data_IF_270420301374
#
_entry.id   IF_270420301374
#
_cell.length_a   1.000
_cell.length_b   1.000
_cell.length_c   1.000
_cell.angle_alpha   90.00
_cell.angle_beta   90.00
_cell.angle_gamma   90.00
#
_symmetry.space_group_name_H-M   'P 1'
#
loop_
_entity.id
_entity.type
_entity.pdbx_description
1 polymer ?
#
# COMPACT_ATOMS: atom_id res chain seq x y z
N UNK A 1 -3.12 12.56 -4.10
CA UNK A 1 -4.65 13.25 -4.13
C UNK A 1 -5.66 12.37 -3.69
N UNK A 2 -6.20 12.28 -3.03
CA UNK A 2 -6.96 10.76 -2.08
C UNK A 2 -8.03 10.87 -1.34
N UNK A 3 -9.07 10.09 -1.76
CA UNK A 3 -10.33 10.17 -0.80
C UNK A 3 -10.55 8.67 -0.40
N UNK A 4 -11.72 8.94 0.99
CA UNK A 4 -11.86 8.07 1.66
C UNK A 4 -12.81 7.03 1.02
N UNK A 5 -12.85 5.64 2.05
CA UNK A 5 -13.50 4.75 2.00
C UNK A 5 -15.42 5.10 2.33
N UNK A 6 -15.46 5.98 3.65
CA UNK A 6 -16.53 6.63 3.54
C UNK A 6 -16.64 7.76 2.79
N UNK A 7 -16.38 8.66 2.35
CA UNK A 7 -16.96 9.78 0.93
C UNK A 7 -17.41 8.86 -0.26
N UNK A 8 -16.51 8.08 -0.51
CA UNK A 8 -16.97 7.02 -1.50
C UNK A 8 -18.28 6.84 -1.32
N UNK A 9 -18.56 6.00 -0.14
CA UNK A 9 -19.60 5.21 0.15
C UNK A 9 -20.85 6.33 0.27
N UNK A 10 -20.70 7.85 0.61
CA UNK A 10 -21.66 8.90 0.65
C UNK A 10 -22.15 9.13 -0.19
N UNK A 11 -21.03 9.08 -1.45
CA UNK A 11 -21.46 9.41 -2.93
C UNK A 11 -22.34 8.28 -3.51
N UNK A 12 -22.05 7.06 -3.23
CA UNK A 12 -22.92 5.87 -3.72
C UNK A 12 -24.07 6.11 -3.22
N UNK A 13 -24.28 6.65 -2.04
CA UNK A 13 -25.45 6.19 -1.17
C UNK A 13 -26.33 7.76 -1.91
N UNK A 14 -25.63 9.11 -2.36
CA UNK A 14 -26.37 10.15 -2.86
C UNK A 14 -26.82 9.44 -4.03
N UNK A 15 -26.22 8.93 -4.57
CA UNK A 15 -26.51 8.44 -6.12
C UNK A 15 -27.40 7.35 -6.37
N UNK A 16 -27.43 6.74 -5.01
CA UNK A 16 -29.18 5.88 -5.56
C UNK A 16 -29.98 6.03 -4.76
N UNK A 17 -30.04 6.87 -4.25
CA UNK A 17 -31.12 7.79 -3.46
C UNK A 17 -31.61 7.13 -2.34
N UNK A 18 -30.19 6.57 -1.75
CA UNK A 18 -30.32 6.13 -0.13
C UNK A 18 -29.02 6.57 1.20
N UNK A 19 -29.62 7.77 0.52
CA UNK A 19 -28.87 9.04 2.04
C UNK A 19 -29.53 9.76 2.57
N UNK A 20 -29.60 9.13 3.73
CA UNK A 20 -30.13 9.96 4.81
C UNK A 20 -28.80 10.25 5.89
N UNK A 21 -29.05 11.51 6.71
CA UNK A 21 -28.22 11.94 7.58
C UNK A 21 -28.90 12.45 8.78
N UNK A 22 -28.17 12.04 10.22
CA UNK A 22 -29.22 12.76 10.84
C UNK A 22 -28.29 13.26 12.43
N UNK A 23 -28.75 13.56 13.39
CA UNK A 23 -27.49 13.79 14.65
C UNK A 23 -28.68 13.69 15.65
N UNK A 24 -28.30 13.00 16.95
CA UNK A 24 -29.03 12.85 17.87
C UNK A 24 -29.66 13.93 18.78
N UNK A 25 -30.63 14.39 19.22
CA UNK A 25 -31.19 15.40 19.97
C UNK A 25 -31.45 15.06 21.36
N UNK A 26 -30.97 14.20 21.93
CA UNK A 26 -31.07 13.32 23.10
C UNK A 26 -30.42 12.27 23.52
N UNK A 27 -30.04 11.65 24.10
CA UNK A 27 -29.03 10.65 25.36
C UNK A 27 -30.34 9.69 25.08
N UNK A 28 -29.75 8.46 24.73
CA UNK A 28 -30.46 7.03 25.01
C UNK A 28 -30.25 6.13 25.10
N UNK A 29 -30.69 4.89 25.51
CA UNK A 29 -30.18 3.41 25.57
C UNK A 29 -29.63 2.85 24.57
N UNK A 30 -29.15 2.03 24.63
CA UNK A 30 -28.59 0.96 23.75
C UNK A 30 -29.43 0.80 22.33
N UNK A 31 -30.69 0.68 22.19
CA UNK A 31 -31.78 -0.11 21.60
C UNK A 31 -32.33 0.96 21.25
N UNK A 32 -31.85 2.10 20.82
CA UNK A 32 -33.12 3.68 20.91
C UNK A 32 -31.81 4.88 20.27
N UNK A 33 -32.23 5.39 19.08
CA UNK A 33 -31.67 6.99 18.46
C UNK A 33 -32.76 7.67 18.55
N UNK A 34 -32.67 8.61 19.30
CA UNK A 34 -33.79 9.91 19.05
C UNK A 34 -32.94 11.14 18.49
N UNK A 35 -33.69 11.39 17.75
CA UNK A 35 -33.58 12.61 16.61
C UNK A 35 -34.86 13.18 16.40
N UNK A 36 -35.02 14.62 16.54
CA UNK A 36 -36.50 15.24 16.16
C UNK A 36 -36.87 15.61 14.52
N UNK A 37 -35.32 15.64 13.65
CA UNK A 37 -35.56 15.51 12.46
C UNK A 37 -36.31 14.56 11.79
N UNK A 38 -36.44 13.27 12.64
CA UNK A 38 -37.00 11.90 12.28
C UNK A 38 -38.60 12.03 11.76
N UNK A 39 -39.23 13.38 12.80
CA UNK A 39 -40.41 13.49 12.71
C UNK A 39 -41.51 13.77 11.37
N UNK A 40 -40.01 13.94 10.35
CA UNK A 40 -41.03 14.06 9.30
C UNK A 40 -41.07 13.31 7.87
N UNK A 41 -40.59 12.08 8.95
CA UNK A 41 -40.61 10.86 7.99
C UNK A 41 -41.86 10.09 8.41
N UNK A 42 -42.59 9.66 7.77
CA UNK A 42 -44.03 8.85 7.82
C UNK A 42 -43.37 7.40 8.33
N UNK A 43 -44.24 6.40 9.22
CA UNK A 43 -43.92 5.60 9.80
C UNK A 43 -43.62 3.93 8.97
N UNK A 44 -43.83 4.68 7.82
CA UNK A 44 -43.70 3.42 6.65
C UNK A 44 -42.08 3.72 5.85
N UNK A 45 -41.24 4.89 6.08
CA UNK A 45 -39.92 5.34 6.00
C UNK A 45 -39.56 4.40 5.89
N UNK A 46 -38.92 3.49 7.03
CA UNK A 46 -38.09 2.39 7.24
C UNK A 46 -38.86 0.80 6.67
N UNK A 47 -37.91 0.23 5.71
CA UNK A 47 -38.47 -1.07 5.10
C UNK A 47 -37.45 -2.33 6.11
N UNK A 48 -38.26 -3.40 5.64
CA UNK A 48 -37.55 -4.79 6.13
C UNK A 48 -36.23 -4.56 6.14
N UNK A 49 -35.05 -3.93 5.19
CA UNK A 49 -34.22 -4.25 5.10
C UNK A 49 -33.07 -2.74 5.67
N UNK A 50 -33.54 -2.07 6.48
CA UNK A 50 -32.98 -0.81 6.67
C UNK A 50 -32.22 -0.62 8.16
N UNK A 51 -31.19 -0.05 7.72
CA UNK A 51 -30.24 -0.17 8.95
C UNK A 51 -29.73 1.23 8.83
N UNK A 52 -29.36 1.43 10.97
CA UNK A 52 -28.56 2.72 10.94
C UNK A 52 -27.06 2.49 11.16
N UNK A 53 -26.43 3.40 10.96
CA UNK A 53 -24.83 3.59 11.01
C UNK A 53 -24.38 4.57 11.67
N UNK A 54 -24.04 4.50 13.26
CA UNK A 54 -23.56 5.61 14.10
C UNK A 54 -22.19 6.03 13.22
N UNK A 55 -21.88 7.39 13.28
CA UNK A 55 -20.60 8.00 12.47
C UNK A 55 -19.97 8.72 13.11
N UNK A 56 -19.91 8.66 14.58
CA UNK A 56 -19.42 9.61 15.53
C UNK A 56 -19.59 8.98 16.90
N UNK A 57 -19.15 9.84 17.64
CA UNK A 57 -19.21 9.45 18.89
C UNK A 57 -18.80 7.87 19.53
N UNK A 58 -18.43 7.36 20.76
CA UNK A 58 -18.22 6.38 21.45
C UNK A 58 -18.85 4.94 20.86
N UNK A 59 -19.37 5.15 19.81
CA UNK A 59 -20.67 3.59 18.86
C UNK A 59 -19.93 4.38 17.26
N UNK A 60 -19.02 4.78 17.12
CA UNK A 60 -18.69 5.36 15.83
C UNK A 60 -18.65 3.74 15.22
N UNK A 61 -18.85 3.45 13.51
CA UNK A 61 -18.68 2.34 13.12
C UNK A 61 -19.54 1.38 13.41
N UNK A 62 -20.20 1.34 14.01
CA UNK A 62 -21.46 0.39 14.60
C UNK A 62 -22.84 0.32 13.71
N UNK A 63 -23.38 -0.31 13.24
CA UNK A 63 -24.31 -0.79 12.93
C UNK A 63 -25.21 -1.61 12.86
N UNK A 64 -26.51 -1.00 12.99
CA UNK A 64 -27.86 -2.03 13.54
C UNK A 64 -28.92 -2.14 12.30
N UNK A 65 -29.45 -3.23 12.94
CA UNK A 65 -30.97 -2.98 12.08
C UNK A 65 -31.90 -2.24 12.81
N UNK A 66 -32.44 -1.40 11.67
CA UNK A 66 -33.76 -0.63 12.46
C UNK A 66 -35.30 -1.21 12.04
N UNK A 67 -35.88 -1.53 13.33
CA UNK A 67 -37.03 -2.56 13.65
C UNK A 67 -38.48 -1.81 13.48
N UNK A 68 -38.25 -0.30 13.20
CA UNK A 68 -38.99 0.41 13.83
C UNK A 68 -38.81 2.28 13.46
N UNK A 69 -39.19 2.92 12.59
CA UNK A 69 -39.17 4.49 12.88
C UNK A 69 -40.46 4.88 13.81
N UNK A 70 -40.65 5.52 14.93
CA UNK A 70 -41.94 6.19 15.04
C UNK A 70 -41.40 7.50 15.50
N UNK A 71 -42.50 8.11 14.39
CA UNK A 71 -42.30 9.60 14.15
C UNK A 71 -43.24 10.49 14.74
N UNK A 72 -43.52 10.24 16.19
CA UNK A 72 -44.55 10.43 16.75
C UNK A 72 -44.16 12.32 17.17
N UNK A 73 -45.02 13.09 17.76
CA UNK A 73 -45.09 14.62 17.36
C UNK A 73 -43.91 15.30 18.27
N UNK A 74 -43.74 14.96 19.21
CA UNK A 74 -42.41 15.59 20.30
C UNK A 74 -41.14 15.03 19.84
N UNK A 75 -40.63 13.47 19.66
CA UNK A 75 -39.45 13.54 19.92
C UNK A 75 -38.72 12.44 18.38
N UNK A 76 -39.31 12.24 17.82
CA UNK A 76 -38.41 10.97 16.67
C UNK A 76 -37.57 9.88 16.83
N UNK A 77 -38.35 9.01 16.83
CA UNK A 77 -37.16 8.07 17.41
C UNK A 77 -37.24 6.64 16.36
N UNK A 78 -35.57 5.70 16.19
CA UNK A 78 -35.36 4.76 15.68
C UNK A 78 -35.40 3.61 16.81
N UNK A 79 -36.21 2.35 16.72
CA UNK A 79 -36.07 1.57 17.29
C UNK A 79 -35.18 0.82 16.50
N UNK A 80 -33.52 0.40 17.31
CA UNK A 80 -32.17 -0.19 16.41
C UNK A 80 -32.48 -1.35 16.93
N UNK A 81 -31.28 -2.73 16.75
CA UNK A 81 -30.87 -3.52 17.66
C UNK A 81 -29.48 -2.94 18.63
N UNK A 82 -29.39 -3.70 19.50
CA UNK A 82 -28.70 -3.49 20.61
C UNK A 82 -27.30 -2.90 20.22
N UNK A 83 -26.73 -1.60 20.30
CA UNK A 83 -25.19 -1.41 20.18
C UNK A 83 -24.36 -1.43 21.76
N UNK A 84 -23.24 -1.29 21.47
CA UNK A 84 -22.12 -1.31 22.44
C UNK A 84 -22.33 -1.12 23.54
N UNK A 85 -23.42 0.40 23.65
CA UNK A 85 -23.87 1.01 24.96
C UNK A 85 -25.05 2.17 24.45
N UNK A 86 -24.95 2.84 25.37
CA UNK A 86 -26.00 4.48 25.07
C UNK A 86 -25.80 4.74 24.39
N UNK A 87 -26.43 5.20 23.34
CA UNK A 87 -26.40 6.62 22.06
C UNK A 87 -26.02 7.64 23.05
N UNK A 88 -25.46 8.83 23.01
CA UNK A 88 -24.85 10.24 23.45
C UNK A 88 -25.93 11.16 22.58
N UNK A 89 -25.98 12.55 22.91
CA UNK A 89 -26.57 13.48 21.96
C UNK A 89 -25.77 13.99 21.38
N UNK A 90 -26.22 14.54 20.06
CA UNK A 90 -24.93 15.42 19.76
C UNK A 90 -24.40 14.53 18.75
N UNK A 91 -24.41 13.11 18.66
CA UNK A 91 -23.79 11.82 18.01
C UNK A 91 -24.75 11.66 16.22
N UNK A 92 -23.77 12.36 15.19
CA UNK A 92 -24.31 12.21 14.38
C UNK A 92 -24.59 10.16 13.15
N UNK A 93 -25.61 10.04 12.77
CA UNK A 93 -25.82 8.52 12.31
C UNK A 93 -26.24 8.52 10.70
N UNK A 94 -26.30 7.75 10.39
CA UNK A 94 -27.00 7.89 8.78
C UNK A 94 -28.07 6.32 8.68
N UNK A 95 -29.01 6.76 7.74
CA UNK A 95 -30.13 5.41 7.79
C UNK A 95 -29.98 4.98 5.95
N UNK A 96 -29.63 3.86 6.11
CA UNK A 96 -29.39 3.29 5.24
C UNK A 96 -31.09 1.98 4.62
N UNK A 97 -31.68 2.49 3.61
CA UNK A 97 -33.08 1.83 3.27
C UNK A 97 -32.55 0.78 2.72
N UNK A 98 -31.67 1.10 1.96
CA UNK A 98 -31.78 0.14 0.12
C UNK A 98 -30.46 -0.97 0.73
N UNK A 99 -29.40 -0.84 1.36
CA UNK A 99 -28.44 -1.54 1.23
C UNK A 99 -27.57 -1.12 2.70
N UNK A 100 -27.07 -2.16 3.55
CA UNK A 100 -26.37 -2.26 4.68
C UNK A 100 -25.54 -1.26 4.24
N UNK A 101 -24.41 -0.32 5.17
CA UNK A 101 -23.11 0.50 4.67
C UNK A 101 -22.53 -0.85 4.90
N UNK A 102 -21.96 -1.74 5.68
CA UNK A 102 -21.17 -2.86 4.76
C UNK A 102 -20.84 -3.42 3.90
N UNK A 103 -22.18 -3.36 3.19
CA UNK A 103 -22.40 -4.07 1.71
C UNK A 103 -21.69 -3.12 0.63
N UNK A 104 -21.95 -1.75 1.13
CA UNK A 104 -21.99 -0.42 0.41
C UNK A 104 -20.52 -0.73 0.12
N UNK A 105 -19.92 -1.05 1.16
CA UNK A 105 -17.89 -0.55 1.32
C UNK A 105 -17.61 -1.62 0.69
N UNK A 106 -18.25 -3.60 0.89
CA UNK A 106 -17.43 -4.40 -0.32
C UNK A 106 -17.92 -4.31 -1.08
N UNK A 107 -19.18 -3.56 -2.20
CA UNK A 107 -19.20 -2.86 -3.22
C UNK A 107 -18.26 -2.62 -3.96
N UNK A 108 -17.85 -1.08 -3.16
CA UNK A 108 -17.02 0.26 -3.57
C UNK A 108 -15.48 -0.44 -3.20
N UNK A 109 -14.95 -1.60 -2.62
CA UNK A 109 -13.72 -2.41 -2.85
C UNK A 109 -13.88 -3.30 -3.51
N UNK A 110 -14.61 -4.06 -4.34
CA UNK A 110 -15.13 -4.91 -4.74
C UNK A 110 -15.25 -3.88 -6.93
N UNK A 111 -15.97 -2.92 -6.29
CA UNK A 111 -15.60 -2.06 -7.61
C UNK A 111 -14.27 -1.70 -8.01
N UNK A 112 -13.73 -1.14 -7.05
CA UNK A 112 -12.24 -1.02 -7.26
C UNK A 112 -11.14 -1.60 -7.89
N UNK A 113 -11.00 -2.87 -7.70
CA UNK A 113 -10.74 -4.28 -8.09
C UNK A 113 -10.91 -4.36 -9.89
N UNK A 114 -12.39 -4.53 -10.29
CA UNK A 114 -12.93 -4.83 -11.21
C UNK A 114 -13.21 -3.48 -12.65
N UNK A 115 -12.64 -2.58 -12.01
CA UNK A 115 -12.57 -1.07 -12.82
C UNK A 115 -11.40 -1.22 -13.53
N UNK A 116 -10.52 -2.36 -13.37
CA UNK A 116 -9.46 -2.44 -14.69
C UNK A 116 -9.74 -2.99 -15.54
N UNK A 117 -9.05 -2.58 -16.52
CA UNK A 117 -8.17 -1.85 -16.81
C UNK A 117 -8.40 -0.38 -17.06
N UNK A 118 -9.77 -0.24 -16.68
CA UNK A 118 -10.31 1.66 -17.09
C UNK A 118 -9.64 2.62 -16.55
N UNK A 119 -9.55 1.99 -15.01
CA UNK A 119 -8.75 2.92 -13.97
C UNK A 119 -7.68 1.95 -12.69
N UNK A 120 -6.73 2.53 -12.82
CA UNK A 120 -5.80 1.93 -12.58
C UNK A 120 -4.81 3.11 -11.36
N UNK A 121 -4.00 2.87 -10.66
CA UNK A 121 -3.15 3.34 -9.48
C UNK A 121 -1.69 3.20 -10.65
N UNK A 122 -1.01 4.51 -10.64
CA UNK A 122 0.36 3.93 -11.53
C UNK A 122 1.63 4.45 -10.21
N UNK A 123 1.96 2.67 -9.84
CA UNK A 123 3.24 2.75 -9.64
C UNK A 123 4.53 3.21 -9.95
N UNK A 124 5.01 4.07 -9.12
CA UNK A 124 6.30 4.06 -9.63
C UNK A 124 7.49 4.07 -8.40
N UNK A 125 8.09 3.11 -8.78
CA UNK A 125 9.24 2.78 -7.87
C UNK A 125 10.83 2.66 -8.29
N UNK A 126 11.20 3.72 -7.33
CA UNK A 126 12.61 3.85 -8.04
C UNK A 126 13.61 2.90 -6.54
N UNK A 127 12.95 2.23 -6.16
CA UNK A 127 14.04 1.53 -4.62
C UNK A 127 14.57 0.26 -5.33
N UNK A 128 14.71 0.25 -6.52
CA UNK A 128 15.71 -1.11 -7.13
C UNK A 128 17.02 -0.61 -7.62
N UNK A 129 18.08 -1.71 -7.50
CA UNK A 129 19.22 -0.97 -8.13
C UNK A 129 19.55 -2.54 -9.01
N UNK A 130 19.93 -2.28 -10.09
CA UNK A 130 20.60 -3.19 -11.14
C UNK A 130 21.39 -4.61 -10.61
N UNK A 131 21.39 -5.67 -10.40
CA UNK A 131 22.47 -6.76 -10.11
C UNK A 131 22.48 -6.62 -8.15
N UNK A 132 21.98 -6.06 -7.93
CA UNK A 132 21.69 -5.81 -6.06
C UNK A 132 21.04 -7.44 -5.94
N UNK A 133 21.72 -7.73 -5.26
CA UNK A 133 21.70 -9.57 -4.50
C UNK A 133 20.49 -9.06 -3.40
N UNK A 134 20.71 -7.85 -3.06
CA UNK A 134 19.82 -7.67 -1.44
C UNK A 134 18.68 -6.76 -1.77
N UNK A 135 18.01 -8.12 -0.72
CA UNK A 135 16.38 -7.15 -1.26
C UNK A 135 16.10 -6.07 0.07
N UNK A 136 15.30 -5.10 -0.37
CA UNK A 136 15.31 -4.02 0.19
C UNK A 136 16.24 -3.58 1.00
N UNK A 137 17.34 -3.00 -0.25
CA UNK A 137 18.94 -2.43 0.09
C UNK A 137 18.82 -0.79 0.32
N UNK A 138 17.11 -0.31 -0.18
CA UNK A 138 17.11 1.40 0.40
C UNK A 138 16.41 1.54 1.43
N UNK A 139 16.42 -0.17 2.59
CA UNK A 139 15.49 0.53 3.85
C UNK A 139 14.52 0.72 3.38
N UNK A 140 13.40 0.54 2.80
CA UNK A 140 12.09 0.98 2.40
C UNK A 140 11.30 0.11 2.72
N UNK A 141 11.35 -1.32 3.01
CA UNK A 141 10.08 -1.81 3.37
C UNK A 141 10.25 -2.10 5.04
N UNK A 142 9.51 -1.58 5.97
CA UNK A 142 9.42 -1.42 7.54
C UNK A 142 8.09 -2.56 7.47
N UNK A 143 7.78 -3.15 8.74
CA UNK A 143 6.49 -3.58 9.30
C UNK A 143 5.66 -2.54 9.42
N UNK A 144 4.44 -3.30 9.31
CA UNK A 144 3.02 -2.53 9.38
C UNK A 144 3.50 -1.23 10.64
N UNK A 145 3.85 -1.40 11.55
CA UNK A 145 4.25 -0.72 12.24
C UNK A 145 4.96 0.38 12.26
N UNK A 146 5.64 0.24 11.50
CA UNK A 146 7.55 1.12 11.12
C UNK A 146 8.26 0.88 12.06
N UNK A 147 8.13 -0.23 12.30
CA UNK A 147 9.62 0.11 14.04
C UNK A 147 10.16 -1.20 13.66
N UNK A 148 10.37 -2.05 12.71
CA UNK A 148 11.44 -2.83 12.15
C UNK A 148 11.17 -3.14 10.82
N UNK A 149 12.48 -2.85 10.01
CA UNK A 149 13.05 -3.70 8.80
C UNK A 149 12.37 -4.92 8.37
N UNK A 150 12.03 -5.22 7.33
CA UNK A 150 10.79 -6.62 7.11
C UNK A 150 12.03 -7.80 6.65
N UNK A 151 13.01 -7.20 6.08
CA UNK A 151 14.11 -8.30 5.13
C UNK A 151 15.45 -7.77 5.90
N UNK A 152 15.47 -7.54 6.98
CA UNK A 152 16.94 -7.57 7.49
C UNK A 152 16.76 -7.45 8.99
N UNK A 153 18.14 -8.26 9.78
CA UNK A 153 18.08 -8.30 11.01
C UNK A 153 18.70 -7.95 11.79
N UNK A 154 18.30 -7.05 12.84
CA UNK A 154 18.95 -6.24 13.65
C UNK A 154 19.57 -7.39 14.86
N UNK A 155 20.66 -7.39 14.89
CA UNK A 155 21.01 -7.95 16.51
C UNK A 155 22.20 -7.14 17.23
N UNK A 156 21.35 -7.25 18.66
CA UNK A 156 22.02 -5.99 20.14
C UNK A 156 21.90 -4.12 19.60
N UNK A 157 21.98 -3.96 18.16
CA UNK A 157 21.85 -2.87 17.88
C UNK A 157 20.56 -2.60 17.85
N UNK A 158 19.74 -1.36 18.39
CA UNK A 158 18.19 -0.67 18.09
C UNK A 158 18.34 -0.24 16.31
N UNK A 159 17.59 -0.77 15.64
CA UNK A 159 17.23 -0.26 14.36
C UNK A 159 15.93 0.60 14.40
N UNK A 160 16.03 2.35 14.26
CA UNK A 160 14.72 3.13 13.78
C UNK A 160 14.96 3.66 12.26
N UNK A 161 13.24 3.50 12.03
CA UNK A 161 12.85 4.65 10.88
C UNK A 161 13.08 5.58 10.62
N UNK A 162 13.96 6.28 10.08
CA UNK A 162 13.73 8.12 9.76
C UNK A 162 13.73 8.32 8.30
N UNK A 163 12.81 9.59 8.79
CA UNK A 163 12.12 10.27 7.65
C UNK A 163 12.90 11.69 7.66
N UNK A 164 13.62 11.95 8.35
CA UNK A 164 14.47 13.48 8.44
C UNK A 164 14.78 13.71 7.14
N UNK A 165 14.61 14.89 6.63
CA UNK A 165 14.88 15.34 5.33
C UNK A 165 16.60 15.57 5.31
N UNK A 166 17.71 15.03 4.62
CA UNK A 166 18.69 15.11 4.80
C UNK A 166 19.58 13.57 5.72
N UNK A 167 19.23 13.06 6.24
CA UNK A 167 19.20 11.88 7.01
C UNK A 167 18.72 10.31 5.86
N UNK A 168 18.31 10.82 4.99
CA UNK A 168 18.25 9.34 3.98
C UNK A 168 18.91 10.04 2.81
N UNK A 169 19.55 9.31 1.99
CA UNK A 169 20.07 9.00 0.84
C UNK A 169 19.46 8.68 -0.28
N UNK A 170 18.58 7.42 -0.12
CA UNK A 170 17.73 7.20 -1.02
C UNK A 170 16.40 7.40 -0.60
N UNK A 171 15.20 7.07 -1.62
CA UNK A 171 14.04 7.22 -1.19
C UNK A 171 13.56 7.84 -0.51
N UNK A 172 12.87 7.24 0.25
CA UNK A 172 11.89 8.35 2.01
C UNK A 172 12.60 8.07 2.84
N UNK A 173 12.98 6.75 3.25
CA UNK A 173 13.98 6.49 4.71
C UNK A 173 15.15 5.83 4.89
N UNK A 174 15.28 5.66 5.70
CA UNK A 174 16.79 5.54 6.09
C UNK A 174 16.78 4.63 7.37
N UNK A 175 17.39 3.52 7.74
CA UNK A 175 18.13 2.62 8.88
C UNK A 175 19.25 3.84 10.10
N UNK A 176 18.32 4.23 11.17
CA UNK A 176 19.38 4.67 11.88
C UNK A 176 19.58 3.78 13.01
N UNK A 177 20.75 3.62 13.40
CA UNK A 177 21.15 2.50 14.03
C UNK A 177 21.84 3.29 15.38
N UNK A 178 21.41 2.51 16.58
CA UNK A 178 21.88 3.68 17.67
C UNK A 178 21.93 3.30 19.19
N UNK A 179 22.16 3.33 20.23
CA UNK A 179 21.97 3.05 21.64
C UNK A 179 22.97 1.50 21.91
N UNK A 180 23.20 0.81 21.37
CA UNK A 180 23.97 -0.39 21.21
C UNK A 180 24.62 -0.68 20.03
N UNK A 181 25.99 -1.49 20.41
CA UNK A 181 26.68 -2.01 19.19
C UNK A 181 26.29 -3.18 19.06
N UNK A 182 26.10 -3.34 17.66
CA UNK A 182 25.99 -4.62 17.13
C UNK A 182 25.85 -4.64 15.37
N UNK A 183 24.61 -5.28 14.79
CA UNK A 183 24.84 -5.61 13.37
C UNK A 183 23.26 -5.29 13.24
N UNK A 184 23.19 -4.65 11.46
CA UNK A 184 21.91 -5.18 10.83
C UNK A 184 22.21 -6.11 9.66
N UNK A 185 22.31 -6.96 9.59
CA UNK A 185 22.29 -8.04 8.02
C UNK A 185 21.21 -8.46 7.62
N UNK A 186 22.18 -9.02 6.47
CA UNK A 186 20.61 -10.11 5.66
C UNK A 186 21.81 -11.00 5.12
N UNK A 187 21.34 -12.67 5.37
CA UNK A 187 21.93 -13.12 5.06
C UNK A 187 21.06 -14.42 4.27
N UNK A 188 21.35 -16.08 4.13
CA UNK A 188 20.61 -16.80 3.21
C UNK A 188 19.73 -17.46 3.95
N UNK A 189 19.41 -17.13 5.15
CA UNK A 189 18.24 -17.13 5.79
C UNK A 189 17.16 -16.00 5.41
N UNK A 190 16.98 -14.91 5.23
CA UNK A 190 15.82 -13.94 4.84
C UNK A 190 16.45 -14.00 3.47
N UNK A 191 16.79 -14.63 2.87
CA UNK A 191 17.09 -14.36 0.79
C UNK A 191 18.20 -15.76 0.44
N UNK A 192 17.11 -16.63 0.08
CA UNK A 192 18.01 -17.79 -0.45
C UNK A 192 18.97 -17.88 -1.17
N UNK A 193 18.90 -16.75 -2.79
CA UNK A 193 19.15 -16.24 -3.62
C UNK A 193 20.63 -16.24 -2.97
N UNK A 194 21.19 -15.63 -1.73
CA UNK A 194 22.13 -14.74 -1.75
C UNK A 194 23.30 -16.31 -1.72
N UNK A 195 22.61 -17.67 -1.40
CA UNK A 195 23.65 -19.15 -1.64
C UNK A 195 24.03 -19.27 -2.94
N UNK A 196 23.93 -18.53 -4.09
CA UNK A 196 24.26 -18.71 -5.29
C UNK A 196 25.23 -17.83 -6.06
N UNK A 197 26.13 -16.91 -4.46
CA UNK A 197 27.04 -16.36 -4.51
C UNK A 197 28.37 -17.29 -4.46
N UNK A 198 28.25 -18.36 -3.58
CA UNK A 198 29.36 -19.31 -3.41
C UNK A 198 30.20 -19.69 -4.54
N UNK A 199 31.59 -19.48 -3.97
CA UNK A 199 32.83 -19.12 -4.98
C UNK A 199 32.78 -17.64 -5.79
N UNK A 200 31.72 -16.62 -5.80
CA UNK A 200 32.15 -15.54 -6.40
C UNK A 200 33.05 -13.98 -5.94
N UNK A 201 32.93 -13.39 -6.13
CA UNK A 201 33.19 -12.63 -5.85
C UNK A 201 32.42 -11.42 -6.00
N UNK A 202 32.65 -10.89 -4.52
CA UNK A 202 31.39 -9.57 -4.41
C UNK A 202 31.69 -8.72 -4.04
N UNK A 203 30.90 -7.23 -4.17
CA UNK A 203 31.13 -5.79 -3.57
C UNK A 203 30.15 -5.61 -2.95
N UNK A 204 30.54 -5.87 -1.52
CA UNK A 204 29.00 -5.05 -0.70
C UNK A 204 29.34 -3.47 -0.61
N UNK A 205 28.71 -2.95 -0.76
CA UNK A 205 28.90 -1.64 -0.33
C UNK A 205 27.29 -0.60 0.27
N UNK A 206 27.37 0.88 0.95
CA UNK A 206 26.74 1.03 1.72
C UNK A 206 26.68 2.42 1.54
N UNK A 207 25.69 3.71 1.45
CA UNK A 207 25.91 4.87 1.60
C UNK A 207 25.80 5.06 3.54
N UNK A 208 26.81 5.70 4.08
CA UNK A 208 26.83 5.88 5.38
C UNK A 208 27.35 6.80 5.96
N UNK A 209 26.32 7.29 6.88
CA UNK A 209 26.58 8.95 7.48
C UNK A 209 26.42 8.08 9.21
N UNK A 210 27.82 9.00 9.59
CA UNK A 210 27.75 8.88 11.13
C UNK A 210 29.09 10.35 11.53
N UNK A 211 28.07 10.48 12.79
CA UNK A 211 29.03 11.75 13.43
C UNK A 211 30.12 11.35 13.97
N UNK A 212 30.30 9.72 14.16
CA UNK A 212 31.64 9.50 15.14
C UNK A 212 32.67 8.68 14.45
N UNK A 213 34.01 9.11 14.02
CA UNK A 213 35.06 7.88 13.73
C UNK A 213 34.66 6.81 14.12
N UNK A 214 35.19 5.91 13.56
CA UNK A 214 35.11 3.98 13.26
C UNK A 214 34.04 3.14 13.72
N UNK A 215 32.79 4.51 13.90
CA UNK A 215 31.48 3.85 14.58
C UNK A 215 31.08 3.02 13.56
N UNK A 216 30.93 2.76 12.19
CA UNK A 216 30.55 2.30 11.56
C UNK A 216 31.32 1.76 10.17
N UNK A 217 31.35 -0.15 10.10
CA UNK A 217 31.84 -0.45 8.63
C UNK A 217 30.95 -1.74 8.20
N UNK A 218 31.53 -2.08 7.20
CA UNK A 218 30.90 -3.53 6.28
C UNK A 218 31.40 -4.71 6.61
N UNK A 219 30.77 -5.82 6.92
CA UNK A 219 31.40 -7.47 6.88
C UNK A 219 30.81 -7.80 5.43
N UNK A 220 31.50 -8.76 4.89
CA UNK A 220 30.93 -9.74 4.23
C UNK A 220 31.59 -11.40 5.32
N UNK A 221 30.24 -12.04 5.48
CA UNK A 221 31.13 -13.49 5.86
C UNK A 221 30.23 -14.69 5.65
N UNK A 222 31.91 -15.23 5.25
CA UNK A 222 30.84 -16.90 4.46
C UNK A 222 30.80 -18.08 5.79
N UNK A 223 30.53 -17.85 6.33
CA UNK A 223 30.41 -18.42 7.83
C UNK A 223 31.65 -18.84 8.63
N UNK A 224 33.11 -18.54 7.88
CA UNK A 224 33.99 -19.13 8.20
C UNK A 224 35.07 -17.95 8.52
N UNK A 225 34.79 -16.59 7.69
CA UNK A 225 35.71 -15.80 7.34
C UNK A 225 34.90 -14.72 7.55
N UNK A 226 35.56 -13.81 7.84
CA UNK A 226 35.05 -12.10 7.27
C UNK A 226 36.09 -11.22 7.27
N UNK A 227 35.19 -10.44 6.06
CA UNK A 227 36.21 -9.39 4.98
C UNK A 227 35.34 -8.34 5.33
N UNK A 228 36.57 -7.66 6.07
CA UNK A 228 35.90 -5.93 6.37
C UNK A 228 36.49 -4.93 5.44
N UNK A 229 35.38 -3.85 5.59
CA UNK A 229 35.82 -2.34 4.81
C UNK A 229 36.76 -1.78 5.77
N UNK A 230 37.64 -0.55 5.81
CA UNK A 230 37.65 0.40 6.21
C UNK A 230 36.57 1.20 7.25
N UNK A 231 36.53 1.24 8.31
CA UNK A 231 35.90 2.33 9.12
C UNK A 231 35.61 3.36 8.47
N UNK A 232 34.81 4.13 8.63
CA UNK A 232 33.58 5.45 8.37
C UNK A 232 34.56 6.39 9.30
N UNK A 233 35.23 7.44 8.55
CA UNK A 233 35.79 8.25 8.95
C UNK A 233 35.27 9.34 9.96
N UNK A 234 34.04 9.55 9.80
CA UNK A 234 32.71 10.07 10.79
C UNK A 234 32.67 11.40 9.85
N UNK A 235 31.83 12.20 10.95
CA UNK A 235 31.82 13.71 10.25
C UNK A 235 30.18 13.46 10.13
N UNK A 236 29.28 14.84 10.10
CA UNK A 236 28.00 15.38 9.95
C UNK A 236 27.43 14.73 8.44
N UNK A 237 27.85 14.00 7.40
CA UNK A 237 28.09 14.26 6.34
C UNK A 237 27.65 12.68 5.85
N UNK A 238 27.02 12.35 4.55
CA UNK A 238 27.05 10.74 4.11
C UNK A 238 28.39 10.68 3.12
N UNK A 239 28.53 9.46 3.30
CA UNK A 239 29.74 9.41 1.83
C UNK A 239 29.42 9.52 0.60
N UNK A 240 30.53 10.16 -0.26
CA UNK A 240 30.22 10.80 -1.10
C UNK A 240 30.11 9.79 -2.58
N UNK A 241 28.88 9.85 -3.10
CA UNK A 241 28.05 9.53 -4.23
C UNK A 241 28.87 8.15 -4.77
N UNK A 242 30.05 8.70 -5.52
CA UNK A 242 30.86 7.51 -6.08
C UNK A 242 31.88 7.25 -5.11
N UNK A 243 31.99 7.32 -3.81
CA UNK A 243 32.89 6.44 -2.69
C UNK A 243 31.96 5.63 -1.56
N UNK A 244 31.14 5.11 -1.55
CA UNK A 244 30.13 4.53 -0.78
C UNK A 244 31.58 3.34 0.37
N UNK A 245 31.13 3.89 1.50
CA UNK A 245 31.38 2.73 2.42
C UNK A 245 31.34 1.30 1.63
N UNK A 246 32.59 0.48 1.64
CA UNK A 246 32.61 -1.10 0.92
C UNK A 246 33.86 -1.69 1.06
N UNK A 247 33.37 -3.14 1.02
CA UNK A 247 34.14 -4.16 0.81
C UNK A 247 34.25 -5.59 -0.14
N UNK A 248 35.52 -5.64 -0.71
CA UNK A 248 35.31 -6.68 -1.85
C UNK A 248 35.61 -8.20 -1.45
N UNK A 249 34.97 -8.94 -1.51
CA UNK A 249 35.34 -10.42 -1.09
C UNK A 249 35.37 -11.25 -1.82
N UNK A 250 35.63 -12.44 -1.69
CA UNK A 250 35.79 -13.65 -2.63
C UNK A 250 34.98 -14.65 -1.39
N UNK A 251 33.74 -14.94 -1.83
CA UNK A 251 33.08 -16.14 -0.97
C UNK A 251 33.85 -17.35 -1.56
N UNK A 252 33.31 -18.30 0.25
CA UNK A 252 34.39 -19.31 0.02
C UNK A 252 33.56 -20.33 -1.16
N UNK A 253 33.82 -21.64 -2.02
CA UNK A 253 33.31 -22.05 -2.93
C UNK A 253 32.45 -23.05 -2.07
N UNK A 254 32.27 -23.28 -0.30
CA UNK A 254 31.21 -24.23 0.26
C UNK A 254 31.54 -23.23 1.48
N UNK A 255 30.69 -22.09 1.25
CA UNK A 255 30.30 -21.13 2.68
C UNK A 255 29.50 -22.32 3.34
N UNK A 256 29.70 -22.15 4.81
CA UNK A 256 28.83 -22.35 5.97
C UNK A 256 27.67 -21.69 5.99
N UNK A 257 27.70 -19.93 5.76
CA UNK A 257 26.75 -19.20 5.50
C UNK A 257 27.39 -18.08 4.62
N UNK A 258 26.59 -17.03 3.55
CA UNK A 258 26.77 -16.12 3.20
C UNK A 258 25.55 -14.50 3.88
N UNK A 259 26.22 -13.85 4.82
CA UNK A 259 25.90 -12.87 5.24
C UNK A 259 26.37 -11.85 4.79
N UNK A 260 25.60 -10.74 5.02
CA UNK A 260 26.19 -9.04 5.01
C UNK A 260 25.97 -8.54 5.71
N UNK A 261 26.48 -7.75 6.38
CA UNK A 261 26.40 -7.40 7.52
C UNK A 261 26.98 -5.49 7.69
N UNK A 262 26.05 -4.87 8.33
CA UNK A 262 26.25 -3.60 8.77
C UNK A 262 26.72 -3.06 9.99
N UNK A 263 27.81 -3.26 10.55
CA UNK A 263 28.35 -3.23 12.11
C UNK A 263 28.58 -1.72 12.52
N UNK A 264 27.60 -1.39 13.71
CA UNK A 264 27.59 -0.12 14.47
C UNK A 264 28.66 -0.86 15.74
N UNK A 265 29.92 0.11 16.00
CA UNK A 265 30.60 -0.57 17.07
C UNK A 265 30.56 0.92 18.19
N UNK A 266 29.85 1.81 17.93
CA UNK A 266 30.09 2.66 18.89
C UNK A 266 28.60 2.70 20.00
N UNK A 267 28.66 2.68 21.04
CA UNK A 267 27.04 2.33 21.49
C UNK A 267 26.50 3.66 21.84
N UNK A 268 27.64 4.89 22.16
CA UNK A 268 27.28 6.30 22.45
C UNK A 268 26.95 6.79 21.07
N UNK A 269 27.32 6.22 19.56
CA UNK A 269 27.16 7.44 18.52
C UNK A 269 25.76 7.00 17.88
N UNK A 270 25.38 7.62 16.74
CA UNK A 270 24.57 6.93 15.93
C UNK A 270 24.76 7.32 14.73
N UNK A 271 24.53 5.80 13.97
CA UNK A 271 24.96 6.27 12.22
C UNK A 271 23.49 5.77 11.50
N UNK A 272 23.74 6.43 10.56
CA UNK A 272 22.40 6.61 9.20
C UNK A 272 23.29 5.40 8.06
N UNK A 273 22.27 4.68 8.04
CA UNK A 273 22.72 3.76 6.66
C UNK A 273 22.14 4.14 5.58
N UNK A 274 22.13 3.40 4.12
CA UNK A 274 21.29 3.90 3.24
C UNK A 274 21.57 2.63 1.91
N UNK A 275 20.78 2.63 1.29
CA UNK A 275 21.32 2.36 -0.17
C UNK A 275 22.40 0.85 -0.25
N UNK A 276 22.05 0.22 0.57
CA UNK A 276 22.94 -1.07 0.60
C UNK A 276 23.21 -2.21 -0.36
N UNK A 277 23.90 -2.00 -1.30
CA UNK A 277 24.38 -2.73 -2.57
C UNK A 277 24.97 -4.15 -2.28
N UNK A 278 24.69 -5.15 -2.94
CA UNK A 278 25.39 -6.28 -3.41
C UNK A 278 25.80 -6.91 -5.13
N UNK A 279 26.76 -6.46 -5.05
CA UNK A 279 27.17 -6.46 -6.56
C UNK A 279 27.76 -7.42 -6.86
N UNK A 280 27.97 -8.35 -7.63
CA UNK A 280 28.67 -9.27 -8.20
C UNK A 280 28.74 -9.59 -9.97
N UNK A 281 29.97 -10.27 -10.41
CA UNK A 281 29.95 -10.47 -11.80
C UNK A 281 28.99 -11.46 -12.21
N UNK A 282 28.41 -11.91 -11.19
CA UNK A 282 27.11 -12.96 -11.38
C UNK A 282 25.90 -12.33 -11.50
N UNK A 283 25.22 -12.29 -12.37
CA UNK A 283 23.88 -11.83 -12.72
C UNK A 283 22.52 -12.08 -11.60
N UNK A 284 22.60 -10.50 -10.50
CA UNK A 284 21.68 -10.35 -9.39
C UNK A 284 20.06 -10.65 -10.35
N UNK A 285 19.03 -11.41 -9.61
CA UNK A 285 17.74 -11.65 -10.18
C UNK A 285 17.04 -10.96 -9.27
N UNK A 286 16.28 -9.79 -10.11
CA UNK A 286 15.48 -8.48 -9.21
C UNK A 286 14.31 -9.04 -8.95
N UNK A 287 13.75 -9.26 -7.44
CA UNK A 287 12.51 -9.62 -7.68
C UNK A 287 11.32 -8.16 -7.21
N UNK A 288 10.41 -8.07 -8.44
CA UNK A 288 9.44 -6.94 -8.13
C UNK A 288 7.73 -6.78 -8.12
N UNK A 289 7.68 -8.85 -7.00
CA UNK A 289 6.42 -9.57 -7.12
C UNK A 289 6.15 -8.06 -6.08
N UNK A 290 6.78 -7.31 -5.35
CA UNK A 290 6.26 -6.62 -3.99
C UNK A 290 5.62 -5.19 -3.99
N UNK A 291 5.87 -4.92 -5.09
CA UNK A 291 5.67 -3.76 -6.21
C UNK A 291 4.14 -3.24 -6.03
N UNK A 292 3.44 -4.03 -6.09
CA UNK A 292 2.19 -4.45 -6.17
C UNK A 292 1.71 -4.26 -7.46
N UNK A 293 2.32 -4.53 -8.63
CA UNK A 293 2.61 -4.41 -10.25
C UNK A 293 1.17 -5.27 -10.72
N UNK A 294 0.46 -5.03 -11.39
CA UNK A 294 -0.51 -5.90 -12.34
C UNK A 294 0.21 -6.93 -12.83
N UNK A 295 -0.16 -8.44 -12.57
CA UNK A 295 0.54 -9.16 -12.82
C UNK A 295 2.29 -9.32 -12.69
N UNK A 296 2.46 -8.45 -11.67
CA UNK A 296 4.16 -8.02 -12.04
C UNK A 296 4.60 -7.56 -13.08
N UNK A 297 3.54 -6.96 -14.00
CA UNK A 297 3.94 -6.76 -15.64
C UNK A 297 4.45 -5.09 -15.64
N UNK A 298 5.56 -4.69 -14.92
CA UNK A 298 5.82 -3.15 -15.54
C UNK A 298 5.65 -2.66 -17.04
N UNK A 299 4.80 -1.80 -17.55
CA UNK A 299 4.61 -1.00 -18.47
C UNK A 299 6.15 -0.59 -19.39
N UNK A 300 6.83 -0.39 -18.21
CA UNK A 300 8.40 0.84 -18.72
C UNK A 300 9.16 0.56 -17.42
N UNK A 301 10.49 0.45 -18.06
CA UNK A 301 11.87 0.15 -17.04
C UNK A 301 12.62 1.23 -17.51
N UNK A 302 12.85 1.91 -16.56
CA UNK A 302 14.17 3.39 -16.72
C UNK A 302 15.09 3.20 -15.88
N UNK A 303 16.13 3.45 -16.33
CA UNK A 303 17.63 3.66 -15.97
C UNK A 303 17.84 5.07 -15.07
N UNK A 304 18.68 5.71 -13.98
CA UNK A 304 19.00 6.76 -13.72
C UNK A 304 20.37 6.70 -14.61
N UNK A 305 20.55 7.83 -15.15
CA UNK A 305 21.85 8.37 -15.82
C UNK A 305 22.95 8.24 -14.76
N UNK A 306 22.72 9.04 -13.86
CA UNK A 306 23.97 9.26 -12.71
C UNK A 306 23.59 8.79 -11.42
N UNK A 307 23.94 8.15 -10.36
CA UNK A 307 23.69 7.81 -9.45
C UNK A 307 23.31 9.24 -8.54
N UNK A 308 21.94 9.19 -8.22
CA UNK A 308 21.53 9.98 -7.08
C UNK A 308 21.68 11.38 -7.61
N UNK A 309 21.43 11.53 -9.10
CA UNK A 309 21.34 13.06 -10.00
C UNK A 309 19.98 13.14 -9.91
N UNK A 310 18.98 12.18 -9.50
CA UNK A 310 17.59 12.87 -9.76
C UNK A 310 17.04 13.73 -10.52
N UNK A 311 18.15 13.51 -11.65
CA UNK A 311 17.80 14.62 -12.68
C UNK A 311 16.96 13.80 -14.13
N UNK A 312 15.71 14.53 -14.63
CA UNK A 312 15.19 14.05 -16.15
C UNK A 312 15.97 14.32 -16.62
N UNK A 313 15.90 13.70 -18.24
CA UNK A 313 14.61 12.22 -18.04
C UNK A 313 15.59 11.37 -17.73
N UNK A 314 15.02 10.26 -17.13
CA UNK A 314 15.62 8.74 -17.24
C UNK A 314 15.80 8.49 -18.38
N UNK A 315 15.95 7.25 -18.70
CA UNK A 315 16.81 6.64 -19.84
C UNK A 315 15.96 5.36 -20.16
N UNK A 316 15.02 5.10 -20.75
CA UNK A 316 14.75 3.34 -20.93
C UNK A 316 15.05 2.56 -21.38
N UNK A 317 14.70 1.26 -20.82
CA UNK A 317 15.32 -0.04 -20.90
C UNK A 317 14.40 -0.46 -22.06
N UNK A 318 14.65 -0.91 -23.12
CA UNK A 318 13.86 -1.93 -23.56
C UNK A 318 13.63 -3.87 -23.70
N UNK A 319 14.88 -3.97 -23.19
CA UNK A 319 15.51 -5.47 -23.26
C UNK A 319 15.79 -5.83 -21.99
N UNK A 320 14.05 -6.35 -21.72
CA UNK A 320 13.74 -6.74 -20.03
C UNK A 320 12.91 -7.66 -20.31
N UNK A 321 12.58 -8.65 -19.00
CA UNK A 321 11.79 -9.64 -19.34
C UNK A 321 11.60 -10.06 -17.75
N UNK A 322 10.09 -10.65 -17.64
CA UNK A 322 9.16 -10.66 -16.42
C UNK A 322 9.16 -12.01 -16.25
N UNK A 323 9.34 -13.02 -15.68
CA UNK A 323 8.89 -14.72 -14.94
C UNK A 323 7.69 -14.35 -14.54
N UNK A 324 6.98 -15.55 -14.29
CA UNK A 324 5.84 -15.84 -13.64
C UNK A 324 5.91 -15.45 -12.42
N UNK A 325 6.88 -15.46 -11.30
CA UNK A 325 7.29 -15.64 -9.87
C UNK A 325 7.44 -13.74 -9.79
N UNK A 326 7.49 -13.07 -10.66
CA UNK A 326 7.85 -11.69 -10.51
C UNK A 326 9.27 -11.08 -10.14
N UNK A 327 9.84 -11.80 -10.93
CA UNK A 327 11.72 -11.96 -11.06
C UNK A 327 11.73 -10.99 -12.40
N UNK A 328 12.50 -9.44 -12.51
CA UNK A 328 13.02 -9.06 -13.78
C UNK A 328 14.49 -9.56 -13.98
N UNK A 329 14.62 -9.92 -15.07
CA UNK A 329 15.82 -9.88 -16.08
C UNK A 329 16.27 -8.98 -17.26
N UNK A 330 17.42 -8.65 -17.50
CA UNK A 330 18.11 -7.44 -18.11
C UNK A 330 19.19 -8.50 -18.68
N UNK A 331 19.09 -7.58 -20.21
CA UNK A 331 19.95 -8.84 -21.15
C UNK A 331 21.47 -8.05 -20.82
N UNK A 332 22.81 -8.39 -21.24
CA UNK A 332 24.01 -8.71 -20.94
C UNK A 332 24.62 -7.20 -21.13
N UNK A 333 23.96 -6.24 -21.96
CA UNK A 333 24.18 -5.05 -21.85
C UNK A 333 24.16 -3.75 -20.81
N UNK A 334 22.96 -4.01 -20.16
CA UNK A 334 23.05 -3.70 -18.71
C UNK A 334 23.51 -3.89 -17.81
N UNK A 335 24.73 -2.63 -17.44
CA UNK A 335 25.96 -2.72 -16.33
C UNK A 335 25.18 -3.12 -14.83
N UNK A 336 25.36 -3.74 -13.78
CA UNK A 336 25.17 -4.40 -12.60
C UNK A 336 25.25 -2.65 -12.18
N UNK A 337 25.13 -1.83 -10.83
CA UNK A 337 25.09 -1.28 -9.79
C UNK A 337 24.56 0.52 -10.54
N UNK A 338 22.90 0.16 -11.07
CA UNK A 338 22.47 1.51 -11.81
C UNK A 338 20.80 1.29 -11.14
N UNK A 339 20.84 2.51 -10.48
CA UNK A 339 19.08 2.53 -9.94
C UNK A 339 18.47 2.24 -11.00
N UNK A 340 17.35 1.64 -11.05
CA UNK A 340 16.02 1.41 -11.61
C UNK A 340 15.04 2.33 -11.18
N UNK A 341 14.03 2.91 -12.35
CA UNK A 341 12.61 2.93 -11.98
C UNK A 341 11.69 2.05 -13.02
N UNK A 342 10.88 1.21 -12.30
CA UNK A 342 9.67 0.83 -12.58
C UNK A 342 8.25 0.97 -12.60
N UNK A 343 7.59 1.27 -13.63
CA UNK A 343 6.41 1.90 -13.70
C UNK A 343 5.55 0.55 -14.21
N UNK A 344 4.24 0.54 -13.51
CA UNK A 344 3.56 -0.33 -13.32
C UNK A 344 2.05 0.18 -13.20
N UNK A 345 0.82 -0.17 -14.24
CA UNK A 345 -0.60 -0.24 -13.37
C UNK A 345 -1.07 -0.98 -12.44
N UNK A 346 -0.96 -0.71 -10.72
CA UNK A 346 -1.51 -1.34 -10.03
C UNK A 346 -2.85 -1.24 -10.23
N UNK A 347 -3.74 -2.14 -9.13
CA UNK A 347 -5.29 -2.52 -9.54
C UNK A 347 -5.64 -1.70 -8.38
N UNK A 348 -6.56 -0.39 -8.23
CA UNK A 348 -6.99 0.15 -6.96
C UNK A 348 -7.73 -0.34 -6.43
N UNK A 349 -7.42 -0.09 -5.28
CA UNK A 349 -8.17 -0.74 -3.87
C UNK A 349 -8.00 0.15 -2.67
N UNK A 350 -8.81 -0.24 -1.70
CA UNK A 350 -9.21 1.02 -0.26
C UNK A 350 -7.95 0.22 0.53
N UNK A 351 -7.09 1.04 1.16
CA UNK A 351 -5.83 0.99 1.81
C UNK A 351 -6.08 1.54 2.99
N UNK A 352 -5.59 0.64 3.96
CA UNK A 352 -5.08 1.41 5.41
C UNK A 352 -3.63 0.65 5.68
N UNK A 353 -2.62 1.55 6.32
CA UNK A 353 -1.23 0.99 5.77
C UNK A 353 -0.48 0.29 4.96
N UNK A 354 -1.42 0.53 4.13
CA UNK A 354 -0.94 -0.20 2.68
C UNK A 354 -1.30 -1.63 2.40
N UNK A 355 -2.44 -1.80 3.38
CA UNK A 355 -3.07 -3.23 3.22
C UNK A 355 -4.62 -2.78 2.59
N UNK A 356 -5.10 -4.04 1.88
CA UNK A 356 -6.07 -3.92 1.64
C UNK A 356 -7.54 -3.73 2.77
N UNK A 357 -8.27 -2.59 3.07
CA UNK A 357 -9.07 -2.98 4.08
C UNK A 357 -10.21 -1.86 3.89
N UNK A 358 -11.30 -2.91 4.92
CA UNK A 358 -13.13 -2.09 4.89
C UNK A 358 -13.17 -1.20 5.56
N UNK A 359 -12.15 -0.72 6.48
CA UNK A 359 -12.15 0.01 6.94
C UNK A 359 -12.69 1.66 6.78
N UNK A 360 -12.91 2.68 7.33
CA UNK A 360 -13.82 3.86 6.95
C UNK A 360 -12.68 5.00 6.27
N UNK A 361 -11.22 4.83 7.20
CA UNK A 361 -10.10 5.70 7.08
C UNK A 361 -9.22 5.00 6.05
N UNK A 362 -9.71 3.78 5.48
CA UNK A 362 -8.84 3.33 4.31
C UNK A 362 -9.25 4.03 3.05
N UNK A 363 -8.01 4.64 2.32
CA UNK A 363 -8.42 5.59 1.51
C UNK A 363 -7.97 4.69 -0.28
N UNK A 364 -8.28 5.53 -0.92
CA UNK A 364 -8.09 5.36 -2.71
C UNK A 364 -7.09 6.69 -3.45
N UNK A 365 -6.73 6.22 -4.02
CA UNK A 365 -5.81 7.55 -5.20
C UNK A 365 -6.88 7.82 -6.02
N UNK A 366 -8.30 8.01 -5.91
CA UNK A 366 -9.20 8.62 -6.54
C UNK A 366 -9.99 10.04 -6.49
N UNK A 367 -9.99 10.61 -6.89
CA UNK A 367 -10.53 11.82 -6.87
C UNK A 367 -11.87 12.17 -7.87
N UNK A 368 -12.59 12.81 -7.86
CA UNK A 368 -13.44 13.16 -8.81
C UNK A 368 -13.07 13.75 -9.95
N UNK A 369 -13.54 13.61 -11.43
CA UNK A 369 -15.01 12.70 -11.42
C UNK A 369 -14.70 11.22 -11.84
N UNK A 370 -13.68 10.37 -10.98
CA UNK A 370 -13.28 9.05 -11.04
C UNK A 370 -13.81 8.39 -9.87
N UNK A 371 -14.15 9.14 -8.99
CA UNK A 371 -14.82 8.85 -7.42
C UNK A 371 -16.18 8.65 -8.11
N UNK A 372 -17.11 8.97 -9.03
CA UNK A 372 -18.76 9.07 -9.45
C UNK A 372 -18.99 7.74 -10.31
N UNK A 373 -17.36 7.30 -11.11
CA UNK A 373 -17.65 6.05 -11.79
C UNK A 373 -17.42 4.71 -11.01
N UNK A 374 -16.45 4.81 -9.99
CA UNK A 374 -16.74 3.95 -8.65
C UNK A 374 -18.02 3.94 -8.19
N UNK A 375 -18.59 5.02 -7.55
CA UNK A 375 -19.65 4.22 -7.18
C UNK A 375 -20.66 3.91 -8.24
N UNK A 376 -20.74 4.16 -9.52
CA UNK A 376 -22.09 3.93 -10.41
C UNK A 376 -21.63 2.10 -10.67
N UNK A 377 -20.34 1.87 -10.84
CA UNK A 377 -19.56 0.49 -10.99
C UNK A 377 -20.00 -0.43 -9.48
N UNK A 378 -19.54 0.05 -8.40
CA UNK A 378 -20.23 -0.34 -7.48
C UNK A 378 -21.73 -0.82 -6.87
N UNK A 379 -22.81 0.21 -7.85
CA UNK A 379 -24.29 0.13 -7.93
C UNK A 379 -24.42 -1.29 -8.52
N UNK A 380 -23.68 -1.14 -9.80
CA UNK A 380 -23.90 -2.62 -10.77
C UNK A 380 -23.56 -3.69 -9.92
N UNK A 381 -22.16 -3.69 -9.00
CA UNK A 381 -22.12 -4.70 -8.12
C UNK A 381 -23.20 -5.34 -7.09
N UNK A 382 -24.15 -4.04 -6.16
CA UNK A 382 -25.04 -4.18 -5.45
C UNK A 382 -26.29 -4.74 -5.70
N UNK A 383 -26.94 -4.15 -7.24
CA UNK A 383 -28.03 -4.74 -7.89
C UNK A 383 -27.44 -5.96 -8.73
N UNK A 384 -26.45 -6.30 -9.20
CA UNK A 384 -26.17 -7.74 -9.37
C UNK A 384 -26.24 -9.19 -8.52
N UNK A 385 -26.04 -8.57 -7.19
CA UNK A 385 -26.02 -9.76 -6.56
C UNK A 385 -27.81 -9.98 -5.89
N UNK A 386 -28.37 -8.65 -6.04
CA UNK A 386 -29.73 -8.65 -5.46
C UNK A 386 -30.33 -9.55 -6.75
N UNK A 387 -30.03 -9.55 -7.82
CA UNK A 387 -30.65 -10.01 -9.02
C UNK A 387 -30.89 -11.62 -9.17
N UNK A 388 -29.93 -11.98 -8.26
CA UNK A 388 -29.38 -13.74 -8.42
C UNK A 388 -30.68 -14.16 -7.60
N UNK A 389 -30.72 -15.50 -8.17
CA UNK A 389 -32.62 -16.30 -8.11
C UNK A 389 -32.84 -16.82 -6.18
N UNK A 390 -31.53 -16.32 -5.64
CA UNK A 390 -31.79 -16.66 -4.26
C UNK A 390 -33.28 -15.58 -3.39
N UNK A 391 -33.36 -14.63 -4.26
CA UNK A 391 -34.30 -13.63 -4.19
C UNK A 391 -36.16 -13.64 -4.92
N UNK A 392 -37.23 -13.32 -3.58
CA UNK A 392 -38.38 -13.50 -4.31
C UNK A 392 -38.87 -12.92 -5.76
N UNK A 393 -39.85 -13.29 -6.44
CA UNK A 393 -39.82 -13.21 -8.06
C UNK A 393 -40.21 -11.72 -8.26
N UNK A 394 -40.62 -10.93 -7.83
CA UNK A 394 -40.93 -9.90 -7.84
C UNK A 394 -40.11 -8.72 -7.75
N UNK A 395 -39.33 -8.83 -6.58
CA UNK A 395 -38.18 -8.21 -6.36
C UNK A 395 -37.25 -8.08 -7.42
N UNK A 396 -36.61 -9.85 -8.01
CA UNK A 396 -35.93 -9.86 -9.14
C UNK A 396 -35.85 -8.97 -10.49
N UNK A 397 -37.66 -8.87 -10.82
CA UNK A 397 -37.33 -7.62 -11.74
C UNK A 397 -36.94 -6.43 -11.71
N UNK A 398 -37.51 -5.76 -10.49
CA UNK A 398 -37.09 -4.61 -10.46
C UNK A 398 -35.37 -4.58 -10.37
N UNK A 399 -34.48 -5.61 -9.69
CA UNK A 399 -33.27 -5.26 -9.21
C UNK A 399 -32.48 -5.32 -10.56
N UNK A 400 -33.50 -6.42 -11.76
CA UNK A 400 -32.80 -6.25 -13.38
C UNK A 400 -33.20 -4.91 -13.58
N UNK A 401 -33.97 -4.22 -13.56
CA UNK A 401 -34.40 -3.38 -14.48
C UNK A 401 -33.30 -1.95 -14.03
N UNK A 402 -33.00 -2.15 -12.62
CA UNK A 402 -31.74 -1.47 -11.81
C UNK A 402 -30.08 -1.64 -12.52
N UNK A 403 -30.05 -2.74 -12.19
CA UNK A 403 -29.07 -3.63 -13.12
C UNK A 403 -28.73 -2.53 -14.17
N UNK A 404 -29.20 -2.64 -15.03
CA UNK A 404 -29.60 -2.28 -16.78
C UNK A 404 -29.32 -1.14 -16.74
N UNK A 405 -30.37 -0.18 -15.69
CA UNK A 405 -29.70 1.65 -15.53
C UNK A 405 -28.33 1.84 -14.95
N UNK A 406 -28.02 1.18 -14.12
CA UNK A 406 -26.76 1.63 -13.41
C UNK A 406 -25.33 1.00 -14.53
N UNK A 407 -25.44 0.12 -15.01
CA UNK A 407 -24.77 -0.82 -16.51
C UNK A 407 -24.65 0.84 -17.31
N UNK A 408 -25.57 0.89 -17.99
CA UNK A 408 -25.31 2.38 -19.11
C UNK A 408 -24.90 3.48 -18.45
N UNK A 409 -25.56 3.85 -17.23
CA UNK A 409 -24.41 5.33 -16.25
C UNK A 409 -23.20 4.88 -15.99
N UNK A 410 -22.76 3.24 -16.16
CA UNK A 410 -21.13 3.44 -15.54
C UNK A 410 -20.49 3.49 -17.03
N UNK A 411 -21.26 2.80 -18.06
CA UNK A 411 -20.61 2.80 -19.52
C UNK A 411 -20.90 4.16 -20.24
N UNK A 412 -21.70 4.96 -19.88
CA UNK A 412 -21.19 6.20 -20.38
C UNK A 412 -20.70 7.62 -19.45
N UNK A 413 -20.56 7.35 -18.22
CA UNK A 413 -19.43 7.84 -17.20
C UNK A 413 -18.04 7.38 -17.65
N UNK A 414 -17.98 6.10 -17.59
CA UNK A 414 -16.52 5.72 -18.03
C UNK A 414 -16.35 6.88 -19.95
N UNK A 415 -17.26 6.55 -21.17
CA UNK A 415 -17.05 7.03 -22.32
C UNK A 415 -16.76 8.89 -21.96
N UNK A 416 -17.59 9.21 -21.05
CA UNK A 416 -17.55 10.86 -21.08
C UNK A 416 -16.47 11.81 -20.20
N UNK A 417 -15.98 10.34 -19.34
CA UNK A 417 -14.48 11.28 -18.88
C UNK A 417 -13.24 10.21 -19.93
N UNK A 418 -13.24 9.84 -20.79
CA UNK A 418 -12.31 9.35 -21.76
C UNK A 418 -11.13 8.04 -21.09
N UNK A 419 -11.76 7.41 -20.03
CA UNK A 419 -10.99 6.54 -19.19
C UNK A 419 -10.07 5.64 -20.40
N UNK A 420 -9.44 5.89 -20.93
CA UNK A 420 -8.46 4.75 -21.73
C UNK A 420 -8.02 3.35 -21.45
N UNK A 421 -8.38 2.58 -21.62
CA UNK A 421 -8.49 1.10 -21.60
C UNK A 421 -6.56 1.08 -22.26
N UNK A 422 -5.53 0.72 -21.31
CA UNK A 422 -4.25 0.50 -21.53
C UNK A 422 -3.78 -0.15 -23.11
N UNK A 423 -3.71 0.55 -23.96
CA UNK A 423 -3.29 -0.25 -25.11
C UNK A 423 -3.18 -2.01 -24.71
N UNK A 424 -3.37 -2.50 -25.17
CA UNK A 424 -2.95 -3.45 -25.22
C UNK A 424 -1.57 -3.79 -25.70
N UNK A 425 -0.68 -3.54 -26.25
CA UNK A 425 0.55 -3.29 -26.53
C UNK A 425 1.22 -2.35 -25.04
N UNK A 426 1.19 -3.00 -23.98
CA UNK A 426 2.29 -2.97 -23.48
C UNK A 426 3.59 -2.99 -24.66
N UNK A 427 4.40 -2.33 -24.28
CA UNK A 427 6.20 -2.35 -25.18
C UNK A 427 6.37 -4.03 -24.28
N UNK A 428 6.12 -4.89 -25.13
CA UNK A 428 6.90 -6.25 -25.45
C UNK A 428 8.04 -5.89 -25.80
N UNK A 429 9.00 -5.97 -24.98
CA UNK A 429 10.40 -5.48 -24.89
C UNK A 429 11.30 -6.78 -26.12
N UNK A 430 10.36 -6.57 -27.35
CA UNK A 430 10.73 -7.35 -28.83
C UNK A 430 9.95 -7.05 -29.91
N UNK A 431 11.05 -6.30 -31.14
CA UNK A 431 11.21 -6.38 -32.26
C UNK A 431 12.81 -6.65 -32.49
#
# INVERSE_FOLDING_TARGET
>A
MTTTLLNCEVILSKQIGDYWEGTTTSASGAITIVDTALIRFPDDWITDVSYDMVTSGSRSEEERKISHANSSVSTGTLSVGTHGGSIASGVTYRVHRLFEASEKRRALITAAKNIFPECYDMVWDESLVTGNWLYDGSFEIWDSAGTALSNWVANTVTVTKTTTNGLFKHGLTSAKLSTAAGTLSQGYTENDDLKFLAGKTVRFSVQGHCDTADCLRLVVSDGTTDSFSSYHDGGTAWTENNLPLEVIATIDYNPTEVTFKIVHEVTAATSYVDDARVISDYRGRLYIGHLGIHQNRPYRVEVEPENYSNQEPWIGIHDWEVDEDGYIYFTTQLRSDYRLRIVGPAILDFLSSGTSSESWSATINLNSPQTEILAAEAAVYLYTWMSMPNFESGTREDYQQMLAYWEDKARKKKGKYGMPILPITISWGHE
#
